data_IF_386267190723
#
_entry.id   IF_386267190723
#
_cell.length_a   1.000
_cell.length_b   1.000
_cell.length_c   1.000
_cell.angle_alpha   90.00
_cell.angle_beta   90.00
_cell.angle_gamma   90.00
#
_symmetry.space_group_name_H-M   'P 1'
#
loop_
_entity.id
_entity.type
_entity.pdbx_description
1 polymer ?
#
# COMPACT_ATOMS: atom_id res chain seq x y z
N UNK A 1 21.32 -12.18 9.38
CA UNK A 1 20.21 -11.71 10.17
C UNK A 1 20.66 -10.17 9.67
N UNK A 2 19.48 -9.14 9.92
CA UNK A 2 19.53 -8.14 9.86
C UNK A 2 18.09 -7.90 10.63
N UNK A 3 17.90 -6.41 11.13
CA UNK A 3 17.30 -5.43 11.89
C UNK A 3 16.53 -4.64 11.52
N UNK A 4 15.52 -4.67 10.88
CA UNK A 4 14.92 -3.62 9.80
C UNK A 4 13.56 -3.28 10.49
N UNK A 5 13.73 -1.78 10.45
CA UNK A 5 12.73 -0.80 10.84
C UNK A 5 11.91 -0.26 9.51
N UNK A 6 10.09 -0.93 9.38
CA UNK A 6 9.14 -0.52 8.41
C UNK A 6 8.35 0.95 8.86
N UNK A 7 7.98 1.64 7.80
CA UNK A 7 7.09 2.86 7.97
C UNK A 7 5.52 2.69 7.56
N UNK A 8 5.75 1.44 6.91
CA UNK A 8 4.21 1.24 6.70
C UNK A 8 3.22 1.33 7.30
N UNK A 9 1.83 1.47 6.89
CA UNK A 9 0.49 1.60 7.63
C UNK A 9 0.23 -0.14 7.66
N UNK A 10 0.18 -0.65 8.66
CA UNK A 10 0.13 -2.07 8.85
C UNK A 10 -0.76 -2.92 7.85
N UNK A 11 -1.90 -2.68 7.21
CA UNK A 11 -2.37 -3.33 6.21
C UNK A 11 -1.93 -3.51 5.14
N UNK A 12 -0.72 -2.79 5.14
CA UNK A 12 0.19 -2.75 3.68
C UNK A 12 1.66 -3.41 3.90
N UNK A 13 1.95 -3.81 4.91
CA UNK A 13 2.96 -3.97 5.68
C UNK A 13 3.34 -5.75 5.63
N UNK A 14 1.82 -6.57 5.65
CA UNK A 14 1.79 -7.79 6.48
C UNK A 14 2.67 -8.80 4.94
N UNK A 15 2.68 -8.69 3.87
CA UNK A 15 3.06 -9.51 2.70
C UNK A 15 5.04 -9.07 3.29
N UNK A 16 5.67 -7.98 3.27
CA UNK A 16 6.69 -7.47 3.08
C UNK A 16 7.32 -7.73 4.49
N UNK A 17 6.71 -7.72 5.39
CA UNK A 17 6.82 -8.38 6.72
C UNK A 17 7.35 -9.69 6.20
N UNK A 18 6.14 -10.62 6.27
CA UNK A 18 6.15 -11.79 6.16
C UNK A 18 7.84 -12.64 5.19
N UNK A 19 7.73 -11.84 4.20
CA UNK A 19 8.90 -12.16 3.05
C UNK A 19 10.32 -11.39 3.59
N UNK A 20 10.50 -10.96 4.24
CA UNK A 20 11.56 -10.19 5.34
C UNK A 20 11.66 -10.99 6.62
N UNK A 21 10.50 -11.91 6.95
CA UNK A 21 11.05 -12.80 8.39
C UNK A 21 11.53 -14.22 7.34
N UNK A 22 10.69 -14.31 6.42
CA UNK A 22 11.05 -15.95 6.10
C UNK A 22 12.62 -15.31 4.87
N UNK A 23 13.11 -14.43 5.25
CA UNK A 23 14.46 -14.35 4.58
C UNK A 23 15.60 -14.24 5.79
N UNK A 24 15.08 -14.43 7.19
CA UNK A 24 15.86 -14.65 8.43
C UNK A 24 16.20 -13.00 8.98
N UNK A 25 15.00 -11.97 8.71
CA UNK A 25 15.52 -10.87 9.11
C UNK A 25 14.62 -10.84 10.52
N UNK A 26 14.89 -9.53 11.32
CA UNK A 26 14.01 -9.08 12.50
C UNK A 26 13.59 -7.97 12.49
N UNK A 27 11.37 -8.04 11.72
CA UNK A 27 11.25 -6.63 11.41
C UNK A 27 10.38 -6.38 12.47
N UNK A 28 10.33 -4.76 12.17
CA UNK A 28 9.53 -4.00 13.13
C UNK A 28 8.81 -3.28 12.53
N UNK A 29 7.77 -2.83 12.47
CA UNK A 29 6.59 -1.49 11.61
C UNK A 29 6.60 -0.80 12.71
N UNK A 30 6.60 0.38 12.12
CA UNK A 30 6.55 1.76 12.73
C UNK A 30 5.64 2.63 12.27
N UNK A 31 4.47 2.14 11.91
CA UNK A 31 3.77 2.87 10.55
C UNK A 31 3.33 4.46 11.45
N UNK A 32 3.11 5.70 10.52
CA UNK A 32 3.51 7.02 10.94
C UNK A 32 1.79 7.35 10.27
N UNK A 33 1.08 6.47 9.72
CA UNK A 33 -0.46 6.61 8.82
C UNK A 33 -0.78 5.10 9.18
N UNK A 34 -2.04 5.74 9.28
CA UNK A 34 -3.24 4.34 9.04
C UNK A 34 -4.01 4.97 7.86
N UNK A 35 -4.64 3.31 7.65
CA UNK A 35 -5.60 3.47 6.50
C UNK A 35 -7.20 3.58 7.54
N UNK A 36 -7.84 4.19 7.51
CA UNK A 36 -8.72 4.31 7.33
C UNK A 36 -10.54 4.33 6.60
N UNK A 37 -11.38 3.87 6.75
CA UNK A 37 -12.75 3.88 6.01
C UNK A 37 -13.39 5.31 5.85
N UNK A 38 -13.84 5.60 4.64
CA UNK A 38 -14.07 6.80 4.18
C UNK A 38 -15.88 6.73 4.96
N UNK A 39 -16.74 7.70 5.36
CA UNK A 39 -17.70 7.56 5.49
C UNK A 39 -18.58 7.87 3.99
N UNK A 40 -19.93 7.28 3.95
CA UNK A 40 -20.45 6.68 2.66
C UNK A 40 -19.91 7.79 1.52
N UNK A 41 -19.31 7.40 0.90
CA UNK A 41 -19.01 8.08 -0.25
C UNK A 41 -20.27 8.22 -1.60
N UNK A 42 -20.67 8.88 -2.50
CA UNK A 42 -21.25 8.78 -3.44
C UNK A 42 -21.43 7.46 -4.14
N UNK A 43 -21.79 7.05 -3.74
CA UNK A 43 -22.27 5.69 -4.64
C UNK A 43 -23.07 5.60 -5.82
N UNK A 44 -22.50 5.72 -7.47
CA UNK A 44 -22.88 5.56 -8.66
C UNK A 44 -24.20 5.04 -8.96
N UNK A 45 -25.46 5.97 -9.05
CA UNK A 45 -26.95 5.30 -9.11
C UNK A 45 -27.04 3.99 -10.26
N UNK A 46 -25.71 4.29 -11.05
CA UNK A 46 -25.64 3.16 -12.43
C UNK A 46 -25.62 1.54 -11.53
N UNK A 47 -26.13 0.95 -11.96
CA UNK A 47 -26.17 -0.48 -11.50
C UNK A 47 -24.86 -1.01 -12.17
N UNK A 48 -23.68 -1.55 -11.51
CA UNK A 48 -22.66 -2.36 -12.21
C UNK A 48 -22.87 -3.54 -12.59
N UNK A 49 -21.32 -3.65 -13.34
CA UNK A 49 -21.83 -5.14 -14.33
C UNK A 49 -20.48 -5.60 -13.58
N UNK A 50 -20.01 -5.02 -12.64
CA UNK A 50 -18.79 -5.95 -11.60
C UNK A 50 -17.85 -4.77 -10.84
N UNK A 51 -17.04 -5.12 -10.28
CA UNK A 51 -16.14 -5.02 -9.19
C UNK A 51 -14.67 -5.02 -9.96
N UNK A 52 -13.82 -4.11 -9.44
CA UNK A 52 -12.46 -4.23 -10.06
C UNK A 52 -11.84 -3.95 -8.64
N UNK A 53 -10.70 -4.41 -8.35
CA UNK A 53 -9.96 -4.33 -7.06
C UNK A 53 -7.97 -4.46 -7.49
N UNK A 54 -7.56 -3.16 -7.34
CA UNK A 54 -6.42 -3.18 -7.50
C UNK A 54 -5.27 -3.48 -6.30
N UNK A 55 -6.06 -3.31 -4.50
CA UNK A 55 -5.06 -3.59 -3.83
C UNK A 55 -6.61 -4.43 -2.77
N UNK A 56 -6.05 -5.35 -1.97
CA UNK A 56 -6.72 -6.08 -1.05
C UNK A 56 -7.21 -5.14 -0.20
N UNK A 57 -6.48 -4.00 0.51
CA UNK A 57 -6.62 -2.92 1.30
C UNK A 57 -7.90 -2.21 1.37
N UNK A 58 -8.41 -2.21 0.03
CA UNK A 58 -10.06 -1.61 -0.30
C UNK A 58 -11.02 -2.61 0.39
N UNK A 59 -11.10 -3.80 0.37
CA UNK A 59 -12.08 -4.74 0.37
C UNK A 59 -12.55 -4.46 1.83
N UNK A 60 -11.78 -4.21 3.12
CA UNK A 60 -12.65 -3.88 4.14
C UNK A 60 -13.23 -2.51 4.42
N UNK A 61 -13.20 -2.14 3.68
CA UNK A 61 -13.92 -0.56 3.42
C UNK A 61 -15.03 -0.66 2.50
N UNK A 62 -15.22 -1.37 1.89
CA UNK A 62 -16.36 -1.59 0.89
C UNK A 62 -17.81 -1.13 2.05
N UNK A 63 -18.28 -0.01 1.55
CA UNK A 63 -19.65 -0.22 2.91
C UNK A 63 -20.59 -1.03 2.68
N UNK A 64 -21.14 -1.89 4.12
CA UNK A 64 -21.72 -2.60 3.85
C UNK A 64 -23.04 -2.78 3.61
N UNK A 65 -23.83 -1.69 3.12
CA UNK A 65 -25.52 -1.75 2.29
C UNK A 65 -24.97 -1.77 1.12
N UNK A 66 -23.87 -1.82 0.24
CA UNK A 66 -23.71 -2.06 -0.89
C UNK A 66 -23.30 -3.64 -0.86
N UNK A 67 -22.77 -4.70 -0.05
CA UNK A 67 -22.32 -5.84 -0.11
C UNK A 67 -23.23 -6.57 -0.50
N UNK A 68 -24.74 -6.65 -0.33
CA UNK A 68 -25.65 -7.47 -0.77
C UNK A 68 -25.52 -7.25 -2.59
N UNK A 69 -25.40 -6.62 -2.83
CA UNK A 69 -25.62 -5.97 -4.33
C UNK A 69 -24.01 -5.82 -5.05
N UNK A 70 -23.14 -6.19 -4.49
CA UNK A 70 -21.95 -6.17 -5.58
C UNK A 70 -21.29 -7.39 -5.06
N UNK A 71 -21.14 -8.24 -3.95
CA UNK A 71 -20.91 -9.94 -3.86
C UNK A 71 -21.38 -10.65 -5.06
N UNK A 72 -22.35 -10.71 -5.57
CA UNK A 72 -22.82 -11.54 -6.72
C UNK A 72 -22.73 -11.48 -7.89
N UNK A 73 -21.48 -10.11 -8.20
CA UNK A 73 -21.24 -9.86 -9.44
C UNK A 73 -19.78 -10.35 -9.56
N UNK A 74 -19.20 -10.16 -10.50
CA UNK A 74 -17.69 -10.41 -10.95
C UNK A 74 -17.08 -9.59 -10.04
N UNK A 75 -15.87 -9.97 -9.67
CA UNK A 75 -14.57 -8.92 -8.90
C UNK A 75 -13.65 -9.99 -9.61
N UNK A 76 -13.08 -8.76 -10.60
CA UNK A 76 -11.33 -8.62 -10.99
C UNK A 76 -10.75 -8.30 -9.88
N UNK A 77 -9.57 -9.20 -9.68
CA UNK A 77 -8.49 -8.75 -8.75
C UNK A 77 -7.21 -8.43 -9.11
N UNK A 78 -6.25 -7.57 -8.99
CA UNK A 78 -5.12 -7.74 -9.90
C UNK A 78 -4.18 -8.98 -9.43
N UNK A 79 -4.44 -9.57 -8.14
CA UNK A 79 -3.16 -10.19 -7.25
C UNK A 79 -4.18 -11.59 -6.66
N UNK A 80 -2.98 -12.39 -6.33
CA UNK A 80 -3.98 -13.06 -5.54
C UNK A 80 -4.50 -13.12 -4.03
N UNK A 81 -3.66 -12.38 -3.53
CA UNK A 81 -3.77 -11.75 -2.02
C UNK A 81 -5.28 -10.77 -1.96
N UNK A 82 -5.37 -10.39 -2.74
CA UNK A 82 -6.75 -9.34 -3.38
C UNK A 82 -7.79 -10.50 -3.77
N UNK A 83 -7.93 -11.21 -4.64
CA UNK A 83 -8.64 -12.29 -4.92
C UNK A 83 -8.86 -13.11 -3.50
N UNK A 84 -8.04 -13.75 -2.24
CA UNK A 84 -8.33 -14.21 -0.95
C UNK A 84 -9.04 -13.14 -0.40
N UNK A 85 -8.97 -11.92 0.12
CA UNK A 85 -9.53 -11.30 0.70
C UNK A 85 -10.36 -10.72 0.17
N UNK A 86 -11.32 -10.72 -1.10
CA UNK A 86 -12.04 -10.53 -1.59
C UNK A 86 -13.45 -12.20 -1.34
N UNK A 87 -12.98 -13.22 -1.88
CA UNK A 87 -13.64 -14.49 -1.24
C UNK A 87 -13.87 -14.88 0.28
N UNK A 88 -13.16 -14.41 1.12
CA UNK A 88 -12.99 -14.09 2.71
C UNK A 88 -14.22 -13.41 3.39
N UNK A 89 -14.45 -11.86 2.13
CA UNK A 89 -15.46 -11.12 2.52
C UNK A 89 -16.79 -11.21 1.54
N UNK A 90 -16.43 -12.83 1.20
CA UNK A 90 -18.11 -12.98 0.68
C UNK A 90 -18.20 -13.10 -0.82
N UNK A 91 -17.47 -12.58 -1.90
CA UNK A 91 -17.50 -12.14 -3.27
C UNK A 91 -17.30 -13.99 -3.89
N UNK A 92 -18.35 -14.48 -4.72
CA UNK A 92 -18.21 -15.64 -4.85
C UNK A 92 -17.72 -15.81 -6.63
N UNK A 93 -17.65 -14.71 -7.22
CA UNK A 93 -16.85 -14.90 -8.73
C UNK A 93 -15.71 -13.99 -8.51
N UNK A 94 -14.78 -14.44 -8.05
CA UNK A 94 -13.55 -13.94 -8.01
C UNK A 94 -12.69 -14.42 -9.22
N UNK A 95 -11.70 -13.42 -9.89
CA UNK A 95 -10.56 -14.16 -10.88
C UNK A 95 -9.40 -12.83 -10.31
N UNK A 96 -8.52 -13.53 -10.22
CA UNK A 96 -7.36 -12.39 -10.34
C UNK A 96 -6.22 -12.80 -11.68
N UNK A 97 -5.22 -11.95 -11.71
CA UNK A 97 -4.78 -12.01 -12.91
C UNK A 97 -3.06 -11.72 -12.48
N UNK A 98 -2.22 -12.19 -11.58
CA UNK A 98 -0.81 -13.16 -10.94
C UNK A 98 0.01 -11.53 -10.54
N UNK A 99 -1.19 -10.34 -10.60
CA UNK A 99 -0.45 -9.52 -10.06
C UNK A 99 -0.26 -8.14 -10.87
N UNK A 100 -0.54 -8.48 -11.99
CA UNK A 100 -0.54 -8.18 -13.45
C UNK A 100 -1.44 -6.83 -13.98
N UNK A 101 -1.46 -6.08 -13.62
CA UNK A 101 -2.70 -4.91 -13.99
C UNK A 101 -2.83 -5.11 -15.74
N UNK A 102 -1.95 -5.07 -16.42
CA UNK A 102 -2.11 -5.55 -17.81
C UNK A 102 -2.87 -6.50 -18.62
N UNK A 103 -2.52 -7.89 -17.96
CA UNK A 103 -3.38 -8.75 -17.79
C UNK A 103 -4.74 -8.73 -17.32
N UNK A 104 -4.96 -8.11 -16.23
CA UNK A 104 -6.22 -7.53 -15.96
C UNK A 104 -7.23 -6.35 -16.90
N UNK A 105 -6.19 -5.83 -17.36
CA UNK A 105 -7.06 -4.55 -18.03
C UNK A 105 -7.32 -5.37 -19.66
N UNK A 106 -6.50 -6.63 -20.25
CA UNK A 106 -6.96 -7.06 -21.39
C UNK A 106 -8.22 -8.12 -21.12
N UNK A 107 -8.51 -8.70 -19.90
CA UNK A 107 -9.45 -9.30 -19.81
C UNK A 107 -10.53 -8.52 -19.62
N UNK A 108 -10.81 -7.10 -19.08
CA UNK A 108 -11.73 -6.04 -19.44
C UNK A 108 -12.26 -5.99 -20.98
N UNK A 109 -10.81 -5.69 -21.27
CA UNK A 109 -11.46 -5.71 -23.27
C UNK A 109 -12.64 -6.61 -23.67
N UNK A 110 -12.32 -8.11 -23.56
CA UNK A 110 -12.90 -9.19 -23.71
C UNK A 110 -14.31 -9.27 -23.16
N UNK A 111 -14.77 -8.54 -22.20
CA UNK A 111 -15.50 -8.73 -21.56
C UNK A 111 -17.22 -7.62 -22.28
N UNK A 112 -18.31 -8.48 -22.09
CA UNK A 112 -19.45 -7.65 -22.66
C UNK A 112 -19.41 -5.63 -21.97
N UNK A 113 -19.94 -4.91 -22.47
CA UNK A 113 -19.79 -3.56 -21.65
C UNK A 113 -21.50 -3.25 -21.40
N UNK A 114 -21.98 -4.26 -20.15
CA UNK A 114 -23.57 -4.15 -20.35
C UNK A 114 -23.43 -3.02 -19.44
N UNK A 115 -22.40 -2.56 -18.36
CA UNK A 115 -22.47 -1.36 -17.18
C UNK A 115 -21.27 -1.01 -17.11
N UNK A 116 -21.24 0.11 -15.83
CA UNK A 116 -19.82 0.46 -15.60
C UNK A 116 -18.91 -0.54 -14.49
N UNK A 117 -17.53 -0.63 -14.23
CA UNK A 117 -17.19 -1.40 -13.33
C UNK A 117 -16.68 -0.31 -12.14
N UNK A 118 -17.39 -1.06 -10.95
CA UNK A 118 -17.07 -0.49 -10.19
C UNK A 118 -15.02 -0.58 -9.76
N UNK A 119 -15.07 0.73 -8.93
CA UNK A 119 -13.48 0.31 -8.45
C UNK A 119 -13.26 0.75 -6.71
N UNK A 120 -14.03 -0.07 -6.17
CA UNK A 120 -13.31 0.76 -4.46
C UNK A 120 -11.81 0.79 -4.26
N UNK A 121 -11.18 2.19 -4.23
CA UNK A 121 -10.29 2.48 -4.47
C UNK A 121 -9.82 3.38 -3.39
N UNK A 122 -8.57 3.63 -2.63
CA UNK A 122 -8.10 4.94 -1.79
C UNK A 122 -8.29 6.08 -2.46
N UNK A 123 -8.09 7.40 -1.16
CA UNK A 123 -8.21 8.85 -2.06
C UNK A 123 -6.79 8.86 -2.74
N UNK A 124 -5.50 8.35 -2.41
CA UNK A 124 -4.71 8.12 -3.23
C UNK A 124 -4.75 7.06 -3.90
N UNK A 125 -4.67 6.92 -5.25
CA UNK A 125 -4.64 6.24 -6.34
C UNK A 125 -3.23 5.23 -6.67
N UNK A 126 -3.26 3.82 -6.91
CA UNK A 126 -2.50 3.38 -7.39
C UNK A 126 -2.35 3.29 -9.14
N UNK A 127 -3.42 3.61 -9.29
CA UNK A 127 -3.85 3.76 -10.48
C UNK A 127 -4.89 4.33 -11.29
N UNK A 128 -4.48 5.47 -12.09
CA UNK A 128 -5.62 6.44 -12.52
C UNK A 128 -6.39 6.02 -13.43
N UNK A 129 -8.07 6.43 -12.52
CA UNK A 129 -9.47 5.68 -13.04
C UNK A 129 -9.58 5.59 -14.58
N UNK A 130 -9.05 7.22 -14.85
CA UNK A 130 -8.82 7.62 -16.64
C UNK A 130 -8.16 6.68 -17.13
N UNK A 131 -7.05 6.27 -16.89
CA UNK A 131 -5.78 5.51 -17.44
C UNK A 131 -6.88 4.11 -17.67
N UNK A 132 -7.34 3.61 -16.67
CA UNK A 132 -7.70 1.85 -16.56
C UNK A 132 -8.99 1.98 -17.47
N UNK A 133 -9.66 3.01 -17.63
CA UNK A 133 -10.64 3.29 -19.17
C UNK A 133 -10.37 3.15 -20.45
N UNK A 134 -9.24 4.17 -19.63
CA UNK A 134 -8.72 4.32 -21.63
C UNK A 134 -8.53 2.99 -22.47
N UNK A 135 -7.34 2.04 -21.56
CA UNK A 135 -7.00 1.14 -21.90
C UNK A 135 -7.58 -0.56 -22.02
N UNK A 136 -8.62 -0.19 -21.25
CA UNK A 136 -9.41 -1.74 -21.19
C UNK A 136 -10.41 -1.12 -22.07
N UNK A 137 -10.93 0.04 -22.64
CA UNK A 137 -12.14 0.55 -22.91
C UNK A 137 -13.32 0.16 -22.54
N UNK A 138 -13.42 0.06 -20.91
CA UNK A 138 -14.52 -0.18 -20.06
C UNK A 138 -15.03 0.93 -19.40
N UNK A 139 -15.99 1.59 -19.05
CA UNK A 139 -15.99 2.49 -18.27
C UNK A 139 -15.63 1.94 -16.84
N UNK A 140 -15.08 2.77 -15.93
CA UNK A 140 -14.82 2.42 -14.47
C UNK A 140 -14.81 4.05 -13.97
N UNK A 141 -16.00 3.09 -12.49
CA UNK A 141 -16.33 4.34 -11.65
C UNK A 141 -15.69 4.56 -10.34
N UNK A 142 -14.22 5.09 -10.07
CA UNK A 142 -13.86 5.40 -8.98
C UNK A 142 -14.94 5.34 -7.50
N UNK A 143 -15.12 4.56 -6.61
CA UNK A 143 -15.26 4.92 -5.44
C UNK A 143 -14.55 4.71 -4.63
N UNK A 144 -13.69 5.78 -3.85
CA UNK A 144 -13.19 6.35 -2.81
C UNK A 144 -13.11 5.38 -1.37
N UNK A 145 -12.87 4.54 -0.96
CA UNK A 145 -13.52 3.59 0.45
C UNK A 145 -12.84 3.72 1.38
N UNK A 146 -11.36 4.03 1.44
CA UNK A 146 -10.21 4.27 2.42
C UNK A 146 -9.68 5.35 1.94
N UNK A 147 -9.02 6.24 2.87
CA UNK A 147 -7.93 6.53 3.28
C UNK A 147 -6.64 6.57 4.18
N UNK A 148 -5.20 7.57 4.10
CA UNK A 148 -4.50 7.08 4.83
C UNK A 148 -4.75 8.72 5.86
N UNK A 149 -4.91 8.24 7.02
CA UNK A 149 -4.79 9.31 7.94
C UNK A 149 -3.32 9.28 8.85
N UNK A 150 -2.53 10.34 9.54
CA UNK A 150 -1.90 10.22 9.92
C UNK A 150 -1.96 10.13 11.42
N UNK A 151 -0.86 9.60 12.08
CA UNK A 151 -1.42 8.66 13.46
C UNK A 151 -1.01 10.02 14.84
N UNK A 152 -1.57 9.62 15.77
CA UNK A 152 -0.79 10.59 16.71
C UNK A 152 0.68 10.28 16.41
N UNK A 153 1.13 11.38 17.69
CA UNK A 153 2.71 11.17 18.48
C UNK A 153 3.01 9.78 18.64
N UNK A 154 4.22 9.18 18.53
CA UNK A 154 4.73 7.79 19.23
C UNK A 154 4.54 8.06 20.69
N UNK A 155 4.15 7.23 21.22
CA UNK A 155 3.87 6.90 22.95
C UNK A 155 5.83 6.91 23.54
N UNK A 156 5.81 6.56 24.36
CA UNK A 156 7.43 6.39 25.26
C UNK A 156 7.50 5.15 24.73
N UNK A 157 6.87 4.09 24.76
CA UNK A 157 7.45 3.02 24.20
C UNK A 157 7.61 2.85 22.51
N UNK A 158 7.19 3.26 21.38
CA UNK A 158 7.39 3.74 20.11
C UNK A 158 8.84 4.37 20.30
N UNK A 159 8.56 5.63 20.78
CA UNK A 159 10.18 6.36 21.18
C UNK A 159 11.58 5.37 21.37
N UNK A 160 11.22 4.44 22.64
CA UNK A 160 11.86 3.60 23.04
C UNK A 160 12.61 2.65 21.68
N UNK A 161 11.57 2.36 21.41
CA UNK A 161 11.60 1.31 20.06
C UNK A 161 12.78 1.68 18.90
N UNK A 162 12.04 2.63 18.67
CA UNK A 162 12.72 3.65 17.30
C UNK A 162 13.96 4.46 17.79
N UNK A 163 14.25 4.70 18.73
CA UNK A 163 15.55 5.24 19.03
C UNK A 163 16.35 4.27 19.61
N UNK A 164 16.47 2.99 19.50
CA UNK A 164 17.64 2.00 19.54
C UNK A 164 18.63 2.36 18.22
N UNK A 165 19.92 1.72 18.60
CA UNK A 165 21.14 1.98 17.81
C UNK A 165 21.23 1.00 16.44
N UNK A 166 20.43 -0.10 16.54
CA UNK A 166 20.71 -1.24 16.12
C UNK A 166 20.03 -1.46 15.02
N UNK A 167 19.22 -0.90 14.05
CA UNK A 167 19.10 -0.92 12.95
C UNK A 167 19.70 -1.10 11.86
N UNK A 168 20.11 -1.94 11.01
CA UNK A 168 20.81 -2.50 9.86
C UNK A 168 20.08 -1.72 8.64
N UNK A 169 18.90 -1.60 8.57
CA UNK A 169 17.77 -0.60 7.56
C UNK A 169 16.93 -0.04 8.19
N UNK A 170 16.23 1.13 7.51
CA UNK A 170 14.88 1.38 7.02
C UNK A 170 14.44 1.75 6.11
N UNK A 171 13.26 1.34 5.55
CA UNK A 171 12.40 1.08 4.65
C UNK A 171 11.61 2.33 4.02
N UNK A 172 11.81 3.05 3.43
CA UNK A 172 10.56 4.18 3.18
C UNK A 172 9.98 4.08 1.50
N UNK A 173 8.34 4.01 1.52
CA UNK A 173 7.86 3.77 0.73
C UNK A 173 6.84 4.61 -0.23
N UNK A 174 6.88 5.85 0.12
CA UNK A 174 5.68 7.25 0.21
C UNK A 174 6.63 7.68 1.07
N UNK A 175 7.02 9.48 -0.08
CA UNK A 175 7.31 10.68 0.34
C UNK A 175 6.87 11.28 1.73
N UNK A 176 5.34 11.13 1.49
CA UNK A 176 4.44 11.59 2.30
C UNK A 176 5.17 10.84 3.97
N UNK A 177 5.13 9.28 3.53
CA UNK A 177 5.23 8.85 4.87
C UNK A 177 6.40 9.28 5.44
N UNK A 178 7.84 9.50 4.77
CA UNK A 178 8.82 9.87 5.17
C UNK A 178 9.13 10.77 5.48
N UNK A 179 8.69 11.74 5.32
CA UNK A 179 8.60 13.53 5.59
C UNK A 179 7.97 13.31 7.05
N UNK A 180 6.65 12.20 7.32
CA UNK A 180 6.14 12.62 8.61
C UNK A 180 6.96 11.50 9.54
N UNK A 181 7.69 10.41 9.16
CA UNK A 181 8.42 9.72 10.07
C UNK A 181 9.70 10.84 10.68
N UNK A 182 10.26 11.45 9.77
CA UNK A 182 11.39 12.47 10.01
C UNK A 182 10.71 13.66 11.00
N UNK A 183 9.28 14.06 10.91
CA UNK A 183 8.72 14.93 11.85
C UNK A 183 8.77 14.50 12.90
N UNK A 184 8.28 13.03 12.84
CA UNK A 184 8.14 12.57 14.14
C UNK A 184 9.69 12.32 14.92
N UNK A 185 10.50 11.59 14.40
CA UNK A 185 12.28 11.61 14.69
C UNK A 185 12.57 13.13 15.71
N UNK A 186 12.15 14.44 14.54
CA UNK A 186 12.93 15.40 15.00
C UNK A 186 11.98 16.08 16.22
N UNK A 187 10.73 15.97 16.49
CA UNK A 187 10.07 16.08 17.65
C UNK A 187 10.02 15.14 19.03
N UNK A 188 10.29 13.87 18.73
CA UNK A 188 10.60 12.78 19.82
C UNK A 188 12.24 13.59 20.12
N UNK A 189 12.99 14.16 19.56
CA UNK A 189 14.63 14.25 19.69
C UNK A 189 15.56 13.02 19.48
N UNK A 190 15.04 12.26 18.63
CA UNK A 190 15.54 10.83 18.48
C UNK A 190 16.72 11.06 17.25
N UNK A 191 17.51 10.34 17.35
CA UNK A 191 18.87 9.88 16.11
C UNK A 191 19.79 11.01 16.17
N UNK A 192 19.92 11.92 17.56
CA UNK A 192 20.37 13.28 17.51
C UNK A 192 21.98 12.97 16.71
N UNK A 193 22.35 11.87 16.96
CA UNK A 193 24.15 11.48 16.56
C UNK A 193 24.01 10.80 15.20
N UNK A 194 22.57 11.18 14.92
CA UNK A 194 22.32 10.55 13.14
C UNK A 194 21.80 8.79 13.49
N UNK A 195 20.95 8.89 12.04
CA UNK A 195 19.85 7.51 12.53
C UNK A 195 20.90 6.32 11.84
N UNK A 196 20.56 5.27 13.04
CA UNK A 196 21.33 4.05 12.72
C UNK A 196 21.03 3.24 11.09
N UNK A 197 22.16 2.82 10.67
CA UNK A 197 21.91 1.80 9.51
C UNK A 197 22.20 2.44 7.99
N UNK A 198 21.39 1.62 7.13
CA UNK A 198 21.15 2.15 6.23
C UNK A 198 19.15 2.28 5.89
N UNK A 199 19.26 4.04 5.24
CA UNK A 199 17.85 3.96 4.78
C UNK A 199 17.85 3.76 3.35
N UNK A 200 16.40 2.61 2.66
CA UNK A 200 16.59 2.13 1.81
C UNK A 200 14.64 2.86 0.90
N UNK A 201 15.10 3.98 0.04
CA UNK A 201 13.90 4.57 -0.02
C UNK A 201 13.49 3.63 -1.92
N UNK A 202 11.94 3.56 -2.22
CA UNK A 202 11.77 3.11 -3.38
C UNK A 202 11.69 3.79 -4.13
N UNK A 203 12.01 5.38 -4.31
CA UNK A 203 11.97 6.00 -5.69
C UNK A 203 13.33 7.43 -5.01
N UNK A 204 14.08 8.41 -6.17
CA UNK A 204 14.07 9.32 -5.83
C UNK A 204 13.40 10.06 -4.98
N UNK A 205 12.21 10.34 -5.47
CA UNK A 205 11.37 11.64 -4.44
C UNK A 205 11.45 11.20 -3.44
N UNK A 206 11.30 10.03 -2.54
CA UNK A 206 11.22 9.32 -1.36
C UNK A 206 12.57 9.50 -0.36
N UNK A 207 13.97 9.49 -1.89
CA UNK A 207 15.35 9.50 -1.08
C UNK A 207 15.20 11.03 -0.93
N UNK A 208 14.54 12.03 -1.30
CA UNK A 208 14.48 13.50 -1.25
C UNK A 208 14.26 13.62 0.25
N UNK A 209 13.00 13.11 0.44
CA UNK A 209 11.72 13.00 1.47
C UNK A 209 12.90 12.91 2.89
N UNK A 210 13.67 11.70 2.81
CA UNK A 210 14.99 11.01 4.11
C UNK A 210 15.70 11.70 4.59
N UNK A 211 16.11 12.80 3.04
CA UNK A 211 17.45 13.93 3.53
C UNK A 211 17.24 14.70 5.01
N UNK A 212 16.42 14.84 5.55
CA UNK A 212 16.49 16.02 6.63
C UNK A 212 16.76 14.80 8.03
N UNK A 213 16.97 13.62 7.66
CA UNK A 213 17.47 12.80 9.22
C UNK A 213 18.50 12.19 8.79
N UNK A 214 19.22 12.87 7.70
CA UNK A 214 20.98 12.69 7.77
C UNK A 214 21.83 11.18 7.70
N UNK A 215 20.78 10.36 6.81
CA UNK A 215 21.35 9.03 6.86
C UNK A 215 22.67 9.19 6.52
N UNK A 216 23.72 8.23 7.14
CA UNK A 216 25.06 7.75 6.30
C UNK A 216 25.06 7.59 4.93
N UNK A 217 24.23 5.97 5.12
CA UNK A 217 23.84 5.66 3.72
C UNK A 217 22.64 5.38 3.38
N UNK A 218 22.15 5.89 2.36
CA UNK A 218 20.83 5.74 1.30
C UNK A 218 21.04 5.01 0.53
N UNK A 219 20.08 3.98 -0.10
CA UNK A 219 20.37 3.37 -1.37
C UNK A 219 18.73 3.75 -1.50
N UNK A 220 18.51 3.59 -3.08
CA UNK A 220 17.34 3.86 -4.07
C UNK A 220 17.25 2.33 -4.90
N UNK A 221 15.79 2.21 -4.67
CA UNK A 221 15.64 1.17 -5.30
C UNK A 221 15.69 1.28 -6.97
N UNK A 222 16.22 0.15 -7.69
CA UNK A 222 16.26 -0.01 -9.13
C UNK A 222 15.55 0.61 -9.77
N UNK A 223 14.02 -0.40 -9.40
CA UNK A 223 12.78 -0.07 -9.54
C UNK A 223 11.22 0.41 -8.74
N UNK A 224 10.70 0.91 -9.33
CA UNK A 224 9.52 1.33 -8.05
C UNK A 224 9.00 -0.09 -7.71
N UNK A 225 9.37 -0.79 -7.38
CA UNK A 225 8.99 -2.03 -6.78
C UNK A 225 9.37 -2.29 -5.19
N UNK A 226 8.02 -3.48 -4.67
CA UNK A 226 9.21 -3.57 -3.40
C UNK A 226 10.16 -4.88 -3.48
N UNK A 227 10.18 -5.64 -4.48
CA UNK A 227 11.64 -6.58 -4.69
C UNK A 227 12.46 -5.80 -5.31
N UNK A 228 12.71 -4.84 -5.86
CA UNK A 228 13.98 -4.19 -5.76
C UNK A 228 14.20 -3.85 -5.15
N UNK A 229 13.07 -3.10 -4.00
CA UNK A 229 13.70 -1.97 -2.71
C UNK A 229 14.25 -3.39 -1.58
N UNK A 230 13.80 -5.12 -1.63
CA UNK A 230 14.34 -5.65 -1.10
C UNK A 230 15.70 -5.98 -1.33
N UNK A 231 15.89 -6.17 -2.46
CA UNK A 231 17.38 -6.42 -3.21
C UNK A 231 18.31 -5.67 -3.00
N UNK A 232 18.23 -4.16 -2.80
CA UNK A 232 18.98 -3.07 -2.29
C UNK A 232 19.58 -3.27 -0.98
N UNK A 233 19.05 -4.41 -0.18
CA UNK A 233 19.43 -4.83 0.89
C UNK A 233 20.86 -5.57 0.99
N UNK A 234 21.13 -6.24 -0.59
CA UNK A 234 22.28 -6.92 -0.97
C UNK A 234 23.60 -6.02 -1.12
N UNK A 235 23.19 -5.07 -1.63
CA UNK A 235 24.44 -4.20 -2.43
C UNK A 235 25.33 -3.40 -1.37
N UNK A 236 26.39 -4.21 -1.55
CA UNK A 236 27.42 -4.12 -0.57
C UNK A 236 28.29 -2.29 -1.10
#
# INVERSE_FOLDING_TARGET
MAKVLLTRPALRAAQLIARLEALGHEVHNVPVTEIVGLEATDVPSQSPQGTLFTSAAAVPFVPEPLLPHLQPLPALAVGPATAEALGAAGWRDVQHFGGEIGALLAALRERPKLGPWLYPCGTELSHDPDDLAQQSGAEILPVPVYGARVRPAWDAATQALVGQSDWDFTFFMSARTATLFAEQIQAAGLWAAGPPGTALAISPAVAKAVEPLNFHTLRIAGEKTTSSLVAAMAVT
#
